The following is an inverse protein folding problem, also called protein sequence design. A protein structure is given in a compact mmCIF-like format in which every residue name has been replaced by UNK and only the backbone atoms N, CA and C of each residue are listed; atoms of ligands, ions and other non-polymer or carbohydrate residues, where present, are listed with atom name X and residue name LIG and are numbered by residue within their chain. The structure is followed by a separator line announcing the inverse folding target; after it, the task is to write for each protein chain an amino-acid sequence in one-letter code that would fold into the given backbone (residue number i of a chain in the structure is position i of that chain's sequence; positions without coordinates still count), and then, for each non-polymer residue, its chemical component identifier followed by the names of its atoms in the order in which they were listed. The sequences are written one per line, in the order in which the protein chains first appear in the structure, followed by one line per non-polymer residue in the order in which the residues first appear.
data_IF_357404479419
#
_entry.id   IF_357404479419
#
_cell.length_a   1.000
_cell.length_b   1.000
_cell.length_c   1.000
_cell.angle_alpha   90.00
_cell.angle_beta   90.00
_cell.angle_gamma   90.00
#
_symmetry.space_group_name_H-M   'P 1'
#
loop_
_entity.id
_entity.type
_entity.pdbx_description
1 polymer ?
#
# COMPACT_ATOMS: atom_id res chain seq x y z
N UNK A 1 36.67 29.17 -12.95
CA UNK A 1 37.26 27.78 -12.88
C UNK A 1 36.95 26.54 -13.50
N UNK A 2 36.86 27.00 -15.02
CA UNK A 2 36.63 25.72 -15.82
C UNK A 2 37.27 24.33 -15.28
N UNK A 3 36.26 23.54 -15.17
CA UNK A 3 37.13 21.86 -14.90
C UNK A 3 37.85 21.39 -16.09
N UNK A 4 38.87 20.97 -14.82
CA UNK A 4 39.97 20.28 -15.49
C UNK A 4 39.31 19.24 -16.91
N UNK A 5 40.02 19.04 -18.24
CA UNK A 5 39.62 18.23 -19.17
C UNK A 5 38.90 16.79 -18.63
N UNK A 6 40.39 16.51 -18.25
CA UNK A 6 40.30 14.87 -18.13
C UNK A 6 38.77 14.55 -16.63
N UNK A 7 38.30 15.42 -15.70
CA UNK A 7 36.91 15.48 -15.03
C UNK A 7 35.95 15.72 -16.36
N UNK A 8 36.00 16.06 -16.95
CA UNK A 8 34.87 16.53 -18.04
C UNK A 8 35.09 15.11 -18.93
N UNK A 9 36.17 14.27 -18.66
CA UNK A 9 36.31 13.18 -19.82
C UNK A 9 35.55 12.05 -18.66
N UNK A 10 36.03 12.34 -17.65
CA UNK A 10 35.68 10.93 -16.69
C UNK A 10 33.89 11.23 -16.28
N UNK A 11 33.22 12.78 -16.69
CA UNK A 11 31.74 13.15 -16.28
C UNK A 11 31.46 12.11 -17.33
N UNK A 12 32.07 12.57 -18.86
CA UNK A 12 31.03 12.10 -20.01
C UNK A 12 31.20 10.94 -19.95
N UNK A 13 32.22 9.76 -19.55
CA UNK A 13 32.31 8.44 -19.55
C UNK A 13 31.09 7.99 -18.23
N UNK A 14 31.35 8.64 -17.48
CA UNK A 14 29.93 7.94 -16.50
C UNK A 14 28.61 8.41 -16.72
N UNK A 15 28.40 9.61 -17.96
CA UNK A 15 27.20 9.92 -18.18
C UNK A 15 27.02 8.41 -19.48
N UNK A 16 27.82 8.40 -20.58
CA UNK A 16 28.21 7.65 -21.22
C UNK A 16 27.70 5.92 -20.50
N UNK A 17 28.41 5.53 -19.28
CA UNK A 17 28.13 4.36 -18.87
C UNK A 17 26.40 4.52 -18.33
N UNK A 18 25.97 5.61 -17.99
CA UNK A 18 24.54 5.72 -17.18
C UNK A 18 24.03 6.24 -19.10
N UNK A 19 23.92 5.83 -19.76
CA UNK A 19 23.01 6.09 -20.85
C UNK A 19 22.92 4.24 -21.59
N UNK A 20 24.00 4.21 -21.23
CA UNK A 20 24.64 2.15 -21.54
C UNK A 20 24.30 1.39 -20.73
N UNK A 21 23.57 1.82 -19.51
CA UNK A 21 23.16 0.76 -18.49
C UNK A 21 21.83 0.36 -18.90
N UNK A 22 21.34 -0.53 -19.99
CA UNK A 22 20.22 -1.46 -20.14
C UNK A 22 19.12 -0.39 -19.34
N UNK A 23 18.23 -0.01 -20.43
CA UNK A 23 16.84 0.89 -20.23
C UNK A 23 16.34 -1.00 -19.44
N UNK A 24 16.37 -0.25 -18.44
CA UNK A 24 15.07 -1.02 -17.11
C UNK A 24 13.91 -0.88 -17.53
N UNK A 25 13.06 -1.83 -18.21
CA UNK A 25 11.53 -1.22 -19.08
C UNK A 25 10.68 -1.22 -18.26
N UNK A 26 10.76 -0.13 -17.68
CA UNK A 26 9.56 0.53 -17.15
C UNK A 26 9.87 2.63 -16.75
N UNK A 27 9.51 2.43 -16.04
CA UNK A 27 9.02 4.35 -15.70
C UNK A 27 10.03 4.32 -14.48
N UNK A 28 10.30 2.93 -13.98
CA UNK A 28 11.17 2.98 -12.74
C UNK A 28 12.47 2.58 -12.51
N UNK A 29 13.44 2.88 -11.80
CA UNK A 29 14.81 2.27 -12.01
C UNK A 29 14.82 1.04 -10.66
N UNK A 30 14.01 -0.02 -10.70
CA UNK A 30 14.01 -0.60 -9.75
C UNK A 30 15.35 -1.13 -8.96
N UNK A 31 16.38 -1.30 -9.61
CA UNK A 31 17.68 -1.72 -9.60
C UNK A 31 18.37 -0.35 -8.43
N UNK A 32 18.36 0.55 -8.87
CA UNK A 32 18.64 2.01 -8.09
C UNK A 32 18.18 2.01 -7.10
N UNK A 33 16.39 1.56 -6.69
CA UNK A 33 15.38 1.76 -5.83
C UNK A 33 16.10 0.67 -4.91
N UNK A 34 16.18 -0.76 -5.06
CA UNK A 34 16.68 -1.88 -3.90
C UNK A 34 17.88 -1.48 -4.01
N UNK A 35 18.72 -0.80 -4.39
CA UNK A 35 20.37 -0.42 -3.99
C UNK A 35 20.29 0.54 -2.66
N UNK A 36 19.35 1.43 -3.32
CA UNK A 36 19.08 2.66 -1.73
C UNK A 36 18.62 1.99 -0.89
N UNK A 37 17.05 1.23 -1.02
CA UNK A 37 16.53 0.42 0.21
C UNK A 37 17.79 -0.25 0.60
N UNK A 38 18.82 -0.99 0.48
CA UNK A 38 19.52 -2.07 0.95
C UNK A 38 20.51 -0.99 1.53
N UNK A 39 20.93 0.05 1.17
CA UNK A 39 22.40 0.68 1.99
C UNK A 39 21.56 1.30 2.87
N UNK A 40 20.43 1.78 2.77
CA UNK A 40 19.59 2.17 4.15
C UNK A 40 19.56 1.27 5.61
N UNK A 41 19.43 0.20 5.35
CA UNK A 41 19.07 -1.19 6.15
C UNK A 41 20.23 -1.69 6.46
N UNK A 42 21.55 -1.38 5.41
CA UNK A 42 22.85 -1.79 6.19
C UNK A 42 23.54 -0.62 7.01
N UNK A 43 23.33 0.43 7.07
CA UNK A 43 23.87 1.43 7.41
C UNK A 43 23.65 1.74 9.03
N UNK A 44 22.36 1.14 9.13
CA UNK A 44 21.90 0.86 10.26
C UNK A 44 22.01 -0.22 11.37
N UNK A 45 23.19 -1.33 10.68
CA UNK A 45 23.16 -2.53 11.00
C UNK A 45 21.54 -3.55 10.23
N UNK A 46 22.38 -4.69 9.37
CA UNK A 46 21.21 -5.72 8.95
C UNK A 46 22.00 -7.01 9.33
N UNK A 47 22.60 -7.63 10.86
CA UNK A 47 23.05 -8.45 10.56
C UNK A 47 22.67 -9.87 9.66
N UNK A 48 23.44 -10.88 9.41
CA UNK A 48 22.53 -12.15 9.24
C UNK A 48 21.72 -13.02 9.92
N UNK A 49 20.46 -13.31 9.95
CA UNK A 49 19.90 -14.16 10.50
C UNK A 49 20.57 -15.15 10.75
N UNK A 50 20.61 -15.76 12.00
CA UNK A 50 21.24 -16.82 12.73
C UNK A 50 21.00 -17.86 12.51
N UNK A 51 20.80 -19.05 12.75
CA UNK A 51 20.72 -20.54 12.55
C UNK A 51 19.60 -20.46 14.26
N UNK A 52 19.59 -20.12 15.09
CA UNK A 52 18.85 -20.21 16.66
C UNK A 52 18.00 -19.28 16.31
N UNK A 53 18.08 -18.33 15.50
CA UNK A 53 16.88 -17.17 15.37
C UNK A 53 16.08 -17.73 14.54
N UNK A 54 16.40 -18.33 13.28
CA UNK A 54 15.58 -18.92 11.86
C UNK A 54 15.07 -19.88 12.81
N UNK A 55 15.70 -20.95 13.41
CA UNK A 55 15.04 -22.32 14.03
C UNK A 55 13.40 -21.58 14.81
N UNK A 56 13.96 -21.08 15.76
CA UNK A 56 12.80 -20.10 16.68
C UNK A 56 11.55 -19.21 16.02
N UNK A 57 12.04 -18.84 14.97
CA UNK A 57 10.76 -18.19 13.74
C UNK A 57 9.90 -19.32 12.96
N UNK A 58 11.12 -20.59 12.68
CA UNK A 58 10.31 -21.11 12.02
C UNK A 58 9.24 -22.27 13.14
N UNK A 59 9.75 -22.01 14.04
CA UNK A 59 9.13 -22.88 14.99
C UNK A 59 7.66 -21.76 15.36
N UNK A 60 8.07 -20.90 15.71
CA UNK A 60 6.84 -19.89 16.04
C UNK A 60 5.52 -20.13 15.16
N UNK A 61 6.18 -19.69 13.57
CA UNK A 61 4.96 -19.38 12.37
C UNK A 61 4.42 -20.93 12.48
N UNK A 62 5.07 -21.73 12.72
CA UNK A 62 4.24 -23.37 12.63
C UNK A 62 3.58 -24.02 14.03
N UNK A 63 3.93 -23.12 14.80
CA UNK A 63 3.02 -23.59 16.34
C UNK A 63 1.54 -22.36 16.32
N UNK A 64 1.79 -21.06 15.54
CA UNK A 64 0.70 -19.81 15.27
C UNK A 64 0.19 -20.82 14.00
N UNK A 65 0.25 -21.55 12.99
CA UNK A 65 -0.35 -21.46 12.28
C UNK A 65 -1.54 -23.29 12.68
N UNK A 66 -0.95 -24.19 13.36
CA UNK A 66 -1.39 -25.00 14.21
C UNK A 66 -2.37 -24.86 15.11
N UNK A 67 -2.49 -23.57 15.65
CA UNK A 67 -3.16 -22.58 16.87
C UNK A 67 -4.87 -22.34 15.88
N UNK A 68 -4.43 -21.52 14.77
CA UNK A 68 -5.53 -20.90 13.64
C UNK A 68 -6.37 -22.04 13.58
N UNK A 69 -6.37 -23.59 13.46
CA UNK A 69 -7.09 -24.19 12.75
C UNK A 69 -8.43 -24.43 13.98
N UNK A 70 -7.84 -23.65 15.06
CA UNK A 70 -9.39 -23.83 16.35
C UNK A 70 -10.10 -22.58 15.46
N UNK A 71 -9.55 -21.91 14.85
CA UNK A 71 -9.96 -20.11 14.95
C UNK A 71 -10.48 -19.89 13.77
N UNK A 72 -10.12 -20.39 12.57
CA UNK A 72 -10.55 -20.58 11.22
C UNK A 72 -11.06 -21.65 10.64
N UNK A 73 -11.97 -21.55 9.41
CA UNK A 73 -12.58 -22.42 8.40
C UNK A 73 -11.24 -22.65 7.37
N UNK A 74 -10.60 -21.25 7.07
CA UNK A 74 -9.44 -21.62 6.13
C UNK A 74 -8.01 -21.95 6.70
N UNK A 75 -8.42 -23.54 5.48
CA UNK A 75 -6.63 -24.17 5.48
C UNK A 75 -5.48 -23.13 5.73
N UNK A 76 -4.62 -24.12 6.33
CA UNK A 76 -3.06 -23.82 6.50
C UNK A 76 -2.38 -23.13 5.60
N UNK A 77 -1.85 -21.84 5.08
CA UNK A 77 -1.58 -21.20 4.13
C UNK A 77 -0.24 -21.35 4.94
N UNK A 78 0.69 -21.78 5.19
CA UNK A 78 1.74 -21.58 5.74
C UNK A 78 2.57 -22.81 5.22
N UNK A 79 3.09 -23.06 4.33
CA UNK A 79 4.08 -23.84 4.04
C UNK A 79 5.40 -23.99 3.35
N UNK A 80 6.09 -22.82 3.58
CA UNK A 80 7.77 -22.52 3.88
C UNK A 80 8.01 -21.65 4.95
N UNK A 81 7.43 -21.44 6.02
CA UNK A 81 8.09 -20.51 6.89
C UNK A 81 9.27 -20.11 6.83
N UNK A 82 9.79 -18.59 6.94
CA UNK A 82 10.98 -18.43 6.40
C UNK A 82 11.34 -17.35 7.85
N UNK A 83 12.95 -17.34 8.20
CA UNK A 83 13.15 -15.89 9.10
C UNK A 83 13.95 -14.85 7.74
N UNK A 84 13.81 -13.52 8.17
CA UNK A 84 14.75 -12.86 6.90
C UNK A 84 15.10 -11.79 7.60
N UNK A 85 16.14 -11.28 7.32
CA UNK A 85 17.07 -9.97 7.70
C UNK A 85 16.17 -8.93 6.91
N UNK A 86 16.46 -7.55 7.11
CA UNK A 86 15.77 -6.49 6.56
C UNK A 86 15.91 -6.49 5.04
N UNK A 87 17.56 -6.82 4.71
CA UNK A 87 17.55 -7.26 3.02
C UNK A 87 17.16 -7.93 2.58
N UNK A 88 17.13 -9.22 2.97
CA UNK A 88 16.10 -10.29 2.45
C UNK A 88 15.23 -9.90 2.48
N UNK A 89 14.13 -8.97 3.16
CA UNK A 89 12.57 -8.58 3.15
C UNK A 89 13.07 -8.03 1.45
N UNK A 90 13.65 -6.79 1.79
CA UNK A 90 13.61 -6.06 0.44
C UNK A 90 14.01 -6.74 -0.99
N UNK A 91 14.50 -7.55 -0.53
CA UNK A 91 14.72 -8.64 -2.20
C UNK A 91 13.58 -9.01 -2.52
N UNK A 92 12.61 -9.99 -1.34
CA UNK A 92 11.99 -10.68 -1.66
C UNK A 92 10.25 -10.19 -2.14
N UNK A 93 10.54 -8.63 -1.72
CA UNK A 93 9.11 -7.81 -1.43
C UNK A 93 9.07 -7.20 -2.85
N UNK A 94 10.43 -6.50 -3.32
CA UNK A 94 10.42 -5.85 -4.39
C UNK A 94 9.39 -6.10 -5.39
N UNK A 95 9.41 -7.31 -5.78
CA UNK A 95 8.21 -7.95 -7.17
C UNK A 95 6.84 -7.40 -7.02
N UNK A 96 7.05 -7.46 -5.52
CA UNK A 96 5.24 -6.86 -5.45
C UNK A 96 5.00 -5.52 -5.38
N UNK A 97 5.94 -4.71 -4.88
CA UNK A 97 6.26 -3.29 -4.81
C UNK A 97 6.24 -2.42 -6.52
N UNK A 98 6.99 -3.36 -6.97
CA UNK A 98 6.67 -3.20 -8.39
C UNK A 98 5.69 -3.08 -9.10
N UNK A 99 4.91 -3.96 -9.00
CA UNK A 99 3.28 -4.05 -9.28
C UNK A 99 2.16 -2.59 -8.67
N UNK A 100 2.66 -2.62 -7.31
CA UNK A 100 2.13 -1.21 -6.62
C UNK A 100 2.75 0.07 -7.11
N UNK A 101 3.86 0.06 -7.69
CA UNK A 101 4.31 1.53 -7.55
C UNK A 101 4.40 1.85 -9.37
N UNK A 102 4.32 0.72 -9.90
CA UNK A 102 4.42 1.36 -11.87
C UNK A 102 3.35 1.94 -12.08
N UNK A 103 1.78 1.28 -11.83
CA UNK A 103 1.17 2.28 -12.79
C UNK A 103 1.11 3.41 -11.99
N UNK A 104 1.29 4.07 -10.63
CA UNK A 104 1.25 5.66 -10.28
C UNK A 104 2.66 6.20 -11.03
N UNK A 105 3.74 5.49 -11.17
CA UNK A 105 4.73 6.34 -11.33
C UNK A 105 4.97 6.10 -13.01
N UNK A 106 4.24 5.98 -13.43
CA UNK A 106 4.04 5.22 -15.20
C UNK A 106 3.05 6.92 -15.72
N UNK A 107 1.86 6.92 -14.67
CA UNK A 107 0.86 8.15 -14.42
C UNK A 107 1.50 9.61 -14.40
N UNK A 108 2.81 9.63 -13.40
CA UNK A 108 3.40 10.71 -12.99
C UNK A 108 4.47 10.74 -14.06
N UNK A 109 4.76 10.34 -14.69
CA UNK A 109 5.88 10.88 -15.68
C UNK A 109 5.16 10.56 -17.58
N UNK A 110 3.73 10.34 -17.17
CA UNK A 110 3.03 10.52 -18.47
C UNK A 110 2.59 12.11 -18.27
N UNK A 111 2.26 12.31 -17.11
CA UNK A 111 1.61 13.54 -16.63
C UNK A 111 2.36 15.03 -16.55
N UNK A 112 3.64 14.53 -16.41
CA UNK A 112 5.05 15.59 -16.28
C UNK A 112 5.48 15.62 -17.93
N UNK A 113 5.52 14.91 -18.43
CA UNK A 113 5.79 14.93 -20.00
C UNK A 113 4.61 15.36 -20.93
N UNK A 114 3.37 15.48 -20.62
CA UNK A 114 1.94 15.80 -21.49
C UNK A 114 2.11 17.68 -20.79
N UNK A 115 2.48 17.39 -19.48
CA UNK A 115 2.11 18.98 -18.62
C UNK A 115 3.54 19.87 -19.76
N UNK A 116 4.90 19.05 -19.62
CA UNK A 116 5.81 19.63 -20.27
C UNK A 116 6.07 19.73 -22.03
N UNK A 117 5.40 19.03 -22.45
CA UNK A 117 4.96 18.53 -24.01
C UNK A 117 3.88 19.06 -24.73
N UNK A 118 3.01 20.09 -23.97
CA UNK A 118 1.31 20.65 -24.31
C UNK A 118 1.46 21.37 -25.52
N UNK A 119 1.10 20.79 -26.59
CA UNK A 119 0.49 21.41 -27.82
C UNK A 119 0.85 23.18 -28.15
N UNK A 120 2.15 23.65 -27.71
CA UNK A 120 2.28 25.12 -27.89
C UNK A 120 3.53 25.07 -28.65
N UNK A 121 4.80 23.54 -28.80
CA UNK A 121 6.06 23.85 -29.22
C UNK A 121 5.45 24.19 -31.05
N UNK A 122 6.66 24.88 -31.96
CA UNK A 122 6.47 24.93 -33.52
C UNK A 122 6.85 23.31 -33.59
N UNK A 123 6.67 23.24 -34.77
CA UNK A 123 6.97 21.51 -35.35
C UNK A 123 8.71 21.39 -35.28
N UNK A 124 9.41 22.79 -35.50
CA UNK A 124 10.69 22.26 -35.62
C UNK A 124 11.07 22.22 -34.45
N UNK A 125 11.10 22.84 -32.93
CA UNK A 125 10.95 22.57 -31.64
C UNK A 125 11.23 21.35 -31.46
N UNK A 126 9.76 20.79 -31.69
CA UNK A 126 9.13 19.34 -31.21
C UNK A 126 10.14 17.90 -31.85
N UNK A 127 11.08 18.11 -32.83
CA UNK A 127 11.83 17.28 -33.39
C UNK A 127 13.31 17.34 -32.02
N UNK A 128 13.88 18.86 -32.20
CA UNK A 128 14.76 19.29 -30.91
C UNK A 128 14.18 18.59 -29.49
N UNK A 129 13.09 18.67 -29.01
CA UNK A 129 12.30 18.10 -27.68
C UNK A 129 11.95 16.88 -27.20
N UNK A 130 12.59 16.39 -28.39
CA UNK A 130 12.69 14.36 -28.45
C UNK A 130 13.57 13.87 -27.27
N UNK A 131 15.05 14.56 -27.99
CA UNK A 131 16.06 13.76 -26.85
C UNK A 131 15.76 14.36 -25.73
N UNK A 132 15.24 15.83 -25.29
CA UNK A 132 15.64 16.26 -24.38
C UNK A 132 14.45 15.79 -23.28
N UNK A 133 13.33 15.22 -24.05
CA UNK A 133 12.04 14.71 -22.93
C UNK A 133 12.29 13.44 -22.69
N UNK A 134 13.24 12.64 -23.92
CA UNK A 134 13.68 11.30 -22.69
C UNK A 134 14.59 11.59 -22.05
N UNK A 135 15.55 12.54 -21.69
CA UNK A 135 16.02 12.81 -20.52
C UNK A 135 15.66 12.80 -19.61
N UNK A 136 14.58 14.12 -19.75
CA UNK A 136 13.64 14.24 -18.74
C UNK A 136 13.09 13.11 -18.13
N UNK A 137 11.95 11.75 -18.73
CA UNK A 137 11.73 11.17 -18.51
C UNK A 137 12.78 10.10 -17.20
N UNK A 138 13.75 9.84 -18.13
CA UNK A 138 15.07 9.49 -17.77
C UNK A 138 15.47 9.83 -16.15
N UNK A 139 14.93 10.65 -16.20
CA UNK A 139 15.67 11.70 -14.74
C UNK A 139 14.74 11.78 -13.95
N UNK A 140 13.53 11.75 -14.49
CA UNK A 140 12.13 11.35 -14.02
C UNK A 140 12.15 10.07 -13.01
N UNK A 141 12.18 9.28 -13.84
CA UNK A 141 12.36 7.69 -13.38
C UNK A 141 13.25 7.41 -12.20
N UNK A 142 14.22 8.24 -12.70
CA UNK A 142 15.32 8.04 -10.99
C UNK A 142 14.80 8.90 -10.03
N UNK A 143 14.34 9.72 -10.15
CA UNK A 143 13.83 10.50 -8.99
C UNK A 143 12.79 9.56 -7.80
N UNK A 144 12.01 9.39 -8.90
CA UNK A 144 10.78 7.94 -8.42
C UNK A 144 11.62 7.23 -7.64
N UNK A 145 12.27 6.39 -8.77
CA UNK A 145 13.50 5.03 -7.81
C UNK A 145 14.20 5.15 -6.58
N UNK A 146 14.65 6.73 -6.91
CA UNK A 146 15.11 7.41 -5.03
C UNK A 146 14.15 7.08 -4.41
N UNK A 147 12.87 7.70 -4.69
CA UNK A 147 11.79 7.94 -3.42
C UNK A 147 10.95 7.19 -3.42
N UNK A 148 11.25 5.80 -3.77
CA UNK A 148 10.65 4.26 -3.51
C UNK A 148 11.63 3.49 -3.16
N UNK A 149 13.27 3.69 -3.39
CA UNK A 149 14.31 3.47 -2.26
C UNK A 149 14.38 3.71 -0.72
N UNK A 150 14.08 4.63 -0.62
CA UNK A 150 14.31 5.21 0.63
C UNK A 150 13.11 5.27 1.32
N UNK A 151 12.00 4.92 0.57
CA UNK A 151 10.65 4.21 1.57
C UNK A 151 10.44 3.01 1.83
N UNK A 152 10.96 2.30 0.77
CA UNK A 152 10.99 0.86 1.48
C UNK A 152 12.05 0.95 2.14
N UNK A 153 13.21 1.42 2.29
CA UNK A 153 14.42 0.88 2.72
C UNK A 153 13.77 1.62 4.60
N UNK A 154 13.00 2.79 4.34
CA UNK A 154 12.54 2.95 5.98
C UNK A 154 11.52 1.93 6.56
N UNK A 155 10.79 1.76 5.75
CA UNK A 155 9.88 0.59 5.88
C UNK A 155 10.34 -0.58 6.16
N UNK A 156 11.45 -0.97 5.67
CA UNK A 156 12.18 -2.49 6.50
C UNK A 156 12.98 -2.19 7.53
N UNK A 157 13.09 -1.27 8.35
CA UNK A 157 13.24 -1.03 9.46
C UNK A 157 12.53 -1.30 10.75
N UNK A 158 11.30 -1.13 10.17
CA UNK A 158 9.92 -1.47 10.80
C UNK A 158 9.40 -2.51 11.18
N UNK A 159 8.91 -2.70 9.89
CA UNK A 159 8.11 -4.30 9.76
C UNK A 159 8.77 -5.46 10.39
N UNK A 160 7.83 -6.25 11.01
CA UNK A 160 8.21 -7.89 11.62
C UNK A 160 8.29 -8.75 10.82
N UNK A 161 7.06 -8.63 9.80
CA UNK A 161 6.79 -9.63 8.82
C UNK A 161 6.46 -8.95 7.28
N UNK A 162 5.59 -9.99 6.30
CA UNK A 162 5.28 -9.80 4.87
C UNK A 162 4.05 -8.71 4.85
N UNK A 163 3.44 -9.09 5.89
CA UNK A 163 1.96 -8.76 5.64
C UNK A 163 1.61 -7.42 6.70
N UNK A 164 2.81 -6.63 7.62
CA UNK A 164 2.62 -5.93 8.07
C UNK A 164 1.80 -4.50 7.71
N UNK A 165 1.76 -4.59 5.95
CA UNK A 165 1.20 -3.23 5.59
C UNK A 165 -0.24 -3.23 5.14
N UNK A 166 -0.67 -4.68 5.73
CA UNK A 166 -2.13 -5.28 5.51
C UNK A 166 -2.55 -5.54 3.96
N UNK A 167 -1.22 -6.02 3.30
CA UNK A 167 -0.82 -7.04 2.02
C UNK A 167 0.05 -7.55 2.39
N UNK A 168 0.16 -8.98 1.39
CA UNK A 168 1.02 -10.37 1.62
C UNK A 168 2.46 -9.62 0.45
N UNK A 169 3.03 -8.93 1.16
CA UNK A 169 4.69 -8.98 -0.17
C UNK A 169 5.16 -9.98 -0.43
N UNK A 170 4.86 -11.04 -0.21
CA UNK A 170 5.50 -12.44 -0.56
C UNK A 170 4.49 -13.38 -0.68
N UNK A 171 4.69 -14.24 -0.97
CA UNK A 171 3.91 -15.63 -1.17
C UNK A 171 4.33 -16.32 0.40
N UNK A 172 5.72 -15.69 0.68
CA UNK A 172 6.44 -17.25 1.98
C UNK A 172 6.03 -16.11 3.34
N UNK A 173 5.56 -16.85 3.99
CA UNK A 173 5.33 -16.57 5.57
C UNK A 173 6.55 -16.30 6.21
N UNK A 174 6.98 -14.84 6.20
CA UNK A 174 8.37 -14.91 7.05
C UNK A 174 8.06 -13.81 8.44
N UNK A 175 9.43 -14.16 9.07
CA UNK A 175 9.04 -13.09 10.16
C UNK A 175 10.90 -12.55 10.62
N UNK A 176 10.87 -11.09 11.04
CA UNK A 176 12.59 -10.72 10.78
C UNK A 176 12.24 -10.35 12.10
N UNK A 177 13.84 -10.82 12.38
CA UNK A 177 14.35 -11.11 13.95
C UNK A 177 14.35 -9.66 14.37
N UNK A 178 14.93 -8.98 13.80
CA UNK A 178 15.22 -7.33 13.76
C UNK A 178 14.56 -6.45 14.42
N UNK A 179 13.26 -6.71 13.15
CA UNK A 179 12.27 -6.43 13.32
C UNK A 179 10.90 -6.65 14.87
N UNK A 180 11.21 -7.54 15.06
CA UNK A 180 10.82 -8.21 16.45
C UNK A 180 11.35 -7.84 17.69
N UNK A 181 12.64 -7.97 17.74
CA UNK A 181 13.73 -7.11 18.41
C UNK A 181 12.94 -5.37 18.69
N UNK A 182 12.64 -4.97 18.02
CA UNK A 182 12.28 -3.65 17.79
C UNK A 182 11.16 -3.66 18.20
N UNK A 183 10.27 -4.14 17.96
CA UNK A 183 8.45 -4.47 18.15
C UNK A 183 9.26 -5.20 19.50
N UNK A 184 9.30 -5.82 20.13
CA UNK A 184 10.01 -5.67 22.15
C UNK A 184 10.25 -4.89 22.91
N UNK A 185 11.11 -3.68 21.82
CA UNK A 185 11.40 -2.43 23.20
C UNK A 185 10.47 -1.88 24.06
N UNK A 186 10.49 -1.83 25.22
CA UNK A 186 9.45 -1.27 25.84
C UNK A 186 8.21 -1.85 26.57
N UNK A 187 8.43 -3.45 25.94
CA UNK A 187 7.37 -3.98 25.84
C UNK A 187 7.88 -4.89 27.57
N UNK A 188 7.16 -4.87 28.56
CA UNK A 188 7.23 -5.98 29.78
C UNK A 188 7.01 -7.28 29.62
N UNK A 189 6.72 -8.05 28.45
CA UNK A 189 6.13 -9.36 27.51
C UNK A 189 7.24 -10.29 27.78
N UNK A 190 7.10 -11.55 27.56
CA UNK A 190 7.98 -12.38 27.54
C UNK A 190 8.49 -12.60 25.67
N UNK A 191 9.87 -12.49 25.32
CA UNK A 191 10.03 -12.45 23.75
C UNK A 191 9.23 -13.55 22.76
N UNK A 192 9.07 -14.63 23.78
CA UNK A 192 8.29 -15.58 22.79
C UNK A 192 6.77 -15.52 22.96
N UNK A 193 6.16 -14.67 23.31
CA UNK A 193 4.68 -14.94 23.76
C UNK A 193 4.82 -13.03 22.51
N UNK A 194 5.35 -12.52 22.24
CA UNK A 194 5.50 -11.69 21.25
C UNK A 194 5.63 -12.12 19.93
N UNK A 195 6.76 -12.62 19.58
CA UNK A 195 7.28 -13.62 18.41
C UNK A 195 5.93 -14.48 18.04
N UNK A 196 5.25 -15.47 19.09
CA UNK A 196 4.12 -16.40 18.71
C UNK A 196 3.18 -15.51 18.21
N UNK A 197 3.00 -14.26 18.78
CA UNK A 197 1.43 -13.19 18.45
C UNK A 197 1.39 -12.73 17.41
N UNK A 198 2.71 -12.03 17.10
CA UNK A 198 3.67 -12.06 15.56
C UNK A 198 3.34 -13.02 14.32
N UNK A 199 3.55 -13.72 15.15
CA UNK A 199 3.44 -15.16 14.32
C UNK A 199 1.83 -15.77 14.06
N UNK A 200 1.16 -15.35 14.67
CA UNK A 200 -0.54 -15.80 14.68
C UNK A 200 -0.90 -14.73 13.50
N UNK A 201 -0.27 -13.57 13.50
CA UNK A 201 -1.16 -12.45 12.69
C UNK A 201 -0.14 -12.76 11.37
N UNK A 202 0.50 -13.39 11.38
CA UNK A 202 1.63 -13.09 9.58
C UNK A 202 0.78 -14.34 9.26
N UNK A 203 0.42 -15.85 9.74
CA UNK A 203 0.01 -16.63 9.30
C UNK A 203 -1.29 -17.03 8.83
N UNK A 204 -2.54 -16.07 9.89
CA UNK A 204 -3.78 -15.32 9.51
C UNK A 204 -3.98 -14.65 8.02
N UNK A 205 -2.89 -13.59 7.65
CA UNK A 205 -2.72 -13.48 7.03
C UNK A 205 -2.82 -13.75 5.78
N UNK A 206 -1.84 -14.70 5.96
CA UNK A 206 -1.47 -15.79 4.66
C UNK A 206 -2.20 -16.73 4.14
N UNK A 207 -2.80 -17.33 5.50
CA UNK A 207 -4.08 -17.91 4.96
C UNK A 207 -5.43 -17.49 4.47
N UNK A 208 -5.84 -16.32 4.85
CA UNK A 208 -6.62 -15.40 3.88
C UNK A 208 -6.17 -15.30 2.77
N UNK A 209 -4.90 -14.66 2.11
CA UNK A 209 -4.47 -14.44 0.67
C UNK A 209 -4.40 -15.53 0.28
N UNK A 210 -3.84 -16.64 0.78
CA UNK A 210 -3.82 -17.99 -0.36
C UNK A 210 -4.68 -18.70 -0.50
N UNK A 211 -6.50 -18.54 0.46
CA UNK A 211 -7.60 -19.43 -0.01
C UNK A 211 -8.48 -18.35 -0.49
N UNK A 212 -8.47 -16.61 -0.71
CA UNK A 212 -9.31 -15.91 -1.22
C UNK A 212 -8.94 -15.49 -2.22
N UNK A 213 -8.49 -15.94 -3.52
CA UNK A 213 -8.07 -15.58 -4.78
C UNK A 213 -8.72 -14.57 -5.22
N UNK A 214 -9.53 -13.93 -4.98
CA UNK A 214 -9.93 -12.77 -5.69
C UNK A 214 -9.48 -11.26 -4.46
N UNK A 215 -9.12 -11.65 -3.53
CA UNK A 215 -8.83 -10.28 -2.57
C UNK A 215 -7.55 -9.44 -3.09
N UNK A 216 -6.43 -10.49 -3.47
CA UNK A 216 -5.56 -9.74 -4.25
C UNK A 216 -5.64 -8.81 -5.33
N UNK A 217 -6.13 -9.66 -6.13
CA UNK A 217 -6.99 -8.70 -7.27
C UNK A 217 -7.57 -7.61 -6.72
N UNK A 218 -8.56 -7.72 -6.02
CA UNK A 218 -9.18 -6.68 -5.71
C UNK A 218 -8.99 -5.57 -5.42
N UNK A 219 -7.53 -5.73 -4.44
CA UNK A 219 -6.75 -4.61 -3.27
C UNK A 219 -5.91 -3.99 -4.73
N UNK A 220 -5.18 -5.10 -5.69
CA UNK A 220 -4.34 -4.29 -6.66
C UNK A 220 -5.52 -3.36 -7.28
N UNK A 221 -6.08 -3.84 -7.80
CA UNK A 221 -7.25 -3.22 -8.83
C UNK A 221 -7.81 -2.00 -8.60
N UNK A 222 -8.28 -1.33 -6.60
CA UNK A 222 -8.44 -0.54 -6.24
C UNK A 222 -7.05 0.36 -5.97
N UNK A 223 -5.73 -0.26 -6.14
CA UNK A 223 -4.44 0.92 -5.97
C UNK A 223 -4.75 1.17 -7.72
N UNK A 224 -4.65 0.56 -8.90
CA UNK A 224 -4.24 0.93 -10.29
C UNK A 224 -5.63 1.57 -10.56
N UNK A 225 -6.79 1.87 -9.97
CA UNK A 225 -8.45 2.97 -10.02
C UNK A 225 -7.69 3.98 -9.72
N UNK A 226 -7.27 4.48 -8.47
CA UNK A 226 -6.76 5.32 -7.60
C UNK A 226 -5.50 5.84 -8.65
N UNK A 227 -4.77 5.07 -9.16
CA UNK A 227 -3.58 5.73 -10.01
C UNK A 227 -4.45 6.18 -11.18
N UNK A 228 -5.29 5.76 -11.69
CA UNK A 228 -5.74 6.19 -12.71
C UNK A 228 -6.12 7.66 -13.15
N UNK A 229 -6.86 7.58 -11.19
CA UNK A 229 -7.74 9.32 -11.23
C UNK A 229 -6.24 10.23 -10.67
N UNK A 230 -5.15 9.93 -10.83
CA UNK A 230 -4.38 11.15 -10.52
C UNK A 230 -4.24 12.12 -11.50
N UNK A 231 -5.06 13.16 -11.50
CA UNK A 231 -4.23 13.92 -12.37
C UNK A 231 -3.97 15.39 -12.12
N UNK A 232 -2.99 16.39 -12.81
CA UNK A 232 -2.66 17.59 -12.60
C UNK A 232 -3.02 18.47 -12.81
N UNK A 233 -3.48 19.41 -12.08
CA UNK A 233 -3.89 20.54 -12.13
C UNK A 233 -3.33 21.56 -12.90
N UNK A 234 -3.26 21.39 -14.57
CA UNK A 234 -2.03 22.37 -15.48
C UNK A 234 -2.58 23.67 -14.81
N UNK A 235 -3.61 24.02 -14.79
CA UNK A 235 -4.26 25.59 -14.25
C UNK A 235 -3.48 26.05 -13.06
N UNK A 236 -3.13 25.74 -11.95
CA UNK A 236 -2.12 25.55 -10.89
C UNK A 236 -0.71 26.05 -11.39
N UNK A 237 -0.41 25.27 -12.35
CA UNK A 237 0.51 24.80 -12.76
C UNK A 237 1.52 26.29 -14.03
N UNK A 238 0.46 26.17 -14.82
CA UNK A 238 0.16 27.50 -15.87
C UNK A 238 0.36 28.42 -14.67
N UNK A 239 0.08 28.95 -13.40
CA UNK A 239 -0.38 29.83 -12.42
C UNK A 239 1.07 30.21 -12.08
N UNK A 240 1.85 28.94 -11.91
CA UNK A 240 2.89 28.99 -10.84
C UNK A 240 4.05 29.20 -12.45
N UNK A 241 4.02 28.81 -13.28
CA UNK A 241 4.68 29.06 -14.06
C UNK A 241 4.75 30.44 -14.63
N UNK A 242 3.64 31.41 -14.78
CA UNK A 242 3.16 32.77 -15.12
C UNK A 242 4.31 33.06 -14.04
N UNK A 243 4.27 32.96 -12.87
CA UNK A 243 5.34 33.58 -11.44
C UNK A 243 6.85 33.15 -11.66
N UNK A 244 7.55 32.07 -12.62
CA UNK A 244 8.41 31.73 -12.24
C UNK A 244 9.20 32.37 -13.23
N UNK A 245 11.01 33.29 -12.52
CA UNK A 245 12.07 33.50 -13.60
C UNK A 245 12.65 32.78 -14.09
N UNK A 246 12.36 32.43 -15.52
CA UNK A 246 12.70 31.10 -16.16
C UNK A 246 14.55 31.52 -16.28
N UNK A 247 15.03 33.04 -16.31
CA UNK A 247 16.31 33.50 -15.96
C UNK A 247 16.86 32.56 -14.67
N UNK A 248 16.66 32.36 -13.74
CA UNK A 248 16.79 32.31 -12.53
C UNK A 248 17.11 30.60 -12.05
N UNK A 249 18.12 30.04 -12.28
CA UNK A 249 18.38 28.42 -11.92
C UNK A 249 18.49 28.25 -10.87
N UNK A 250 18.00 29.30 -9.57
CA UNK A 250 17.79 28.55 -8.36
C UNK A 250 16.52 28.97 -8.37
N UNK A 251 15.44 29.30 -8.80
CA UNK A 251 13.78 29.80 -8.56
C UNK A 251 13.57 28.21 -9.80
N UNK A 252 14.22 27.89 -10.62
CA UNK A 252 13.85 26.84 -11.15
C UNK A 252 13.85 25.43 -10.50
N UNK A 253 15.27 25.83 -9.88
CA UNK A 253 15.48 24.24 -8.89
C UNK A 253 14.54 24.47 -7.90
N UNK A 254 14.08 25.62 -7.01
CA UNK A 254 12.94 25.44 -6.28
C UNK A 254 11.49 25.21 -6.24
N UNK A 255 11.18 25.71 -7.35
CA UNK A 255 9.91 25.47 -7.85
C UNK A 255 10.18 23.92 -8.28
N UNK A 256 10.71 23.19 -9.07
CA UNK A 256 10.93 21.98 -9.19
C UNK A 256 11.27 20.94 -7.93
N UNK A 257 11.48 21.29 -6.99
CA UNK A 257 11.97 20.50 -5.58
C UNK A 257 10.94 20.69 -4.32
N UNK A 258 9.93 21.55 -4.52
CA UNK A 258 9.08 22.32 -4.04
C UNK A 258 7.63 21.56 -3.53
N UNK A 259 7.53 20.46 -4.61
CA UNK A 259 6.56 19.35 -4.81
C UNK A 259 5.15 19.71 -4.70
N UNK A 260 5.07 21.20 -4.64
CA UNK A 260 3.58 21.80 -5.00
C UNK A 260 2.85 22.03 -6.47
N UNK A 261 4.24 21.89 -7.71
CA UNK A 261 3.81 21.79 -8.72
C UNK A 261 3.04 20.55 -9.15
N UNK A 262 3.01 19.48 -8.19
CA UNK A 262 2.67 18.06 -8.87
C UNK A 262 1.44 17.82 -7.55
N UNK A 263 0.63 18.45 -7.13
CA UNK A 263 -0.12 18.24 -6.26
C UNK A 263 -1.64 17.62 -6.70
N UNK A 264 -1.93 16.24 -7.05
CA UNK A 264 -3.07 15.78 -7.80
C UNK A 264 -4.56 16.70 -6.91
N UNK A 265 -5.27 17.03 -8.25
CA UNK A 265 -6.44 17.15 -7.61
C UNK A 265 -6.79 15.91 -7.49
N UNK A 266 -7.62 16.20 -5.78
CA UNK A 266 -8.39 15.27 -5.56
C UNK A 266 -9.92 14.91 -5.94
N UNK A 267 -10.36 13.45 -7.32
CA UNK A 267 -11.26 13.99 -8.01
C UNK A 267 -12.26 12.79 -7.17
N UNK A 268 -13.79 13.07 -6.50
CA UNK A 268 -14.44 12.33 -6.04
C UNK A 268 -14.46 11.21 -6.91
N UNK A 269 -14.01 10.36 -7.80
CA UNK A 269 -13.66 8.96 -8.06
C UNK A 269 -12.51 8.44 -7.79
N UNK A 270 -11.43 9.40 -7.02
CA UNK A 270 -10.18 9.05 -6.88
C UNK A 270 -10.45 8.81 -5.07
N UNK A 271 -11.59 9.67 -4.60
CA UNK A 271 -11.79 9.32 -3.19
C UNK A 271 -12.56 8.45 -2.86
N UNK A 272 -13.35 7.92 -3.87
CA UNK A 272 -14.02 6.71 -3.49
C UNK A 272 -13.60 5.29 -3.97
N UNK A 273 -12.10 5.34 -5.01
CA UNK A 273 -11.68 4.27 -4.80
C UNK A 273 -10.34 4.01 -3.53
N UNK A 274 -10.21 5.40 -3.13
CA UNK A 274 -9.37 5.27 -1.60
C UNK A 274 -10.15 4.47 -0.59
N UNK A 275 -11.49 5.04 -0.40
CA UNK A 275 -12.47 4.55 0.25
C UNK A 275 -12.40 2.78 0.38
N UNK A 276 -12.71 2.54 -0.74
CA UNK A 276 -13.24 0.96 -0.87
C UNK A 276 -11.70 0.25 -0.62
N UNK A 277 -10.39 0.53 -0.76
CA UNK A 277 -9.01 0.57 -0.29
C UNK A 277 -8.94 0.01 1.01
N UNK A 278 -9.10 1.23 1.79
CA UNK A 278 -9.11 1.33 3.41
C UNK A 278 -10.39 0.21 4.01
N UNK A 279 -11.89 0.49 3.43
CA UNK A 279 -12.36 -0.21 4.12
C UNK A 279 -12.08 -1.53 3.55
N UNK A 280 -11.47 -2.35 2.49
CA UNK A 280 -11.04 -3.37 2.28
C UNK A 280 -10.10 -3.58 3.35
N UNK A 281 -9.24 -2.99 3.46
CA UNK A 281 -7.58 -3.30 4.34
C UNK A 281 -7.66 -3.21 5.85
N UNK A 282 -9.24 -2.19 6.34
CA UNK A 282 -9.70 -2.33 7.66
C UNK A 282 -10.44 -3.55 7.96
N UNK A 283 -11.13 -4.45 6.89
CA UNK A 283 -12.00 -5.60 6.91
C UNK A 283 -10.74 -7.12 7.44
N UNK A 284 -9.66 -6.74 6.03
CA UNK A 284 -9.13 -7.46 6.48
C UNK A 284 -8.25 -7.28 7.85
N UNK A 285 -7.62 -6.64 7.94
CA UNK A 285 -6.93 -6.54 9.71
C UNK A 285 -8.31 -6.72 10.40
N UNK A 286 -9.50 -6.36 10.17
CA UNK A 286 -10.49 -6.56 11.75
C UNK A 286 -10.81 -8.02 11.74
N UNK A 287 -10.48 -8.75 10.60
CA UNK A 287 -10.47 -10.57 10.22
C UNK A 287 -9.56 -10.83 11.49
N UNK A 288 -8.23 -10.58 10.69
CA UNK A 288 -7.19 -11.01 11.26
C UNK A 288 -7.34 -10.94 13.06
N UNK A 289 -7.54 -9.95 13.13
CA UNK A 289 -7.55 -9.26 14.75
C UNK A 289 -8.54 -10.55 15.81
N UNK A 290 -9.62 -10.79 14.97
CA UNK A 290 -10.65 -11.56 15.37
C UNK A 290 -9.90 -13.20 15.48
N UNK A 291 -9.49 -13.43 14.44
CA UNK A 291 -9.36 -14.85 14.37
C UNK A 291 -7.98 -15.08 15.28
N UNK A 292 -6.87 -14.23 15.74
CA UNK A 292 -6.00 -14.18 16.53
C UNK A 292 -6.15 -14.13 17.65
N UNK A 293 -7.20 -13.57 17.97
CA UNK A 293 -7.55 -13.00 19.60
C UNK A 293 -8.00 -14.40 19.68
N UNK A 294 -9.09 -15.15 19.14
CA UNK A 294 -9.92 -16.37 19.37
C UNK A 294 -8.50 -17.52 19.49
N UNK A 295 -7.65 -17.57 18.55
CA UNK A 295 -6.52 -18.47 18.52
C UNK A 295 -5.47 -18.51 19.72
N UNK A 296 -5.22 -17.65 19.84
CA UNK A 296 -4.51 -16.87 21.38
C UNK A 296 -5.18 -16.83 22.77
N UNK A 297 -6.74 -17.40 22.82
CA UNK A 297 -7.55 -17.29 23.58
C UNK A 297 -7.16 -18.74 24.52
N UNK A 298 -6.96 -18.39 26.11
CA UNK A 298 -6.69 -19.14 27.15
C UNK A 298 -5.07 -19.94 27.13
N UNK A 299 -4.18 -19.44 25.81
CA UNK A 299 -3.26 -19.86 25.67
C UNK A 299 -1.63 -19.01 25.12
N UNK A 300 -1.86 -18.00 25.45
CA UNK A 300 -1.28 -17.08 25.23
C UNK A 300 -1.90 -15.83 26.29
N UNK A 301 -0.99 -15.28 27.44
CA UNK A 301 -1.31 -14.50 28.75
C UNK A 301 -1.38 -13.05 28.07
N UNK A 302 -0.35 -12.93 27.51
CA UNK A 302 -0.49 -11.56 27.21
C UNK A 302 -1.21 -10.84 25.63
N UNK A 303 -1.87 -11.35 25.00
CA UNK A 303 -2.24 -11.70 23.90
C UNK A 303 -2.99 -10.17 23.66
N UNK A 304 -3.94 -9.85 24.86
CA UNK A 304 -4.84 -8.20 24.82
C UNK A 304 -3.84 -7.27 25.06
N UNK A 305 -2.91 -7.52 25.72
CA UNK A 305 -1.85 -6.56 25.67
C UNK A 305 -1.67 -6.12 24.27
N UNK A 306 -0.57 -7.19 23.83
CA UNK A 306 -0.13 -7.14 22.69
C UNK A 306 -1.08 -6.86 21.19
N UNK A 307 -2.44 -7.35 21.39
CA UNK A 307 -3.31 -6.32 20.73
C UNK A 307 -3.36 -5.25 20.62
N UNK A 308 -3.38 -4.88 21.92
CA UNK A 308 -3.51 -3.01 21.94
C UNK A 308 -2.55 -2.58 21.52
N UNK A 309 -0.87 -3.11 21.41
CA UNK A 309 0.43 -2.40 21.02
C UNK A 309 0.17 -2.31 19.83
N UNK A 310 -0.24 -3.34 18.39
CA UNK A 310 0.09 -3.47 17.46
C UNK A 310 -1.57 -2.66 16.81
N UNK A 311 -2.30 -2.13 17.74
CA UNK A 311 -3.53 -1.20 17.47
C UNK A 311 -3.02 0.15 17.98
N UNK A 312 -1.86 0.58 18.87
CA UNK A 312 -1.32 1.76 19.07
C UNK A 312 -0.68 2.11 17.62
N UNK A 313 0.58 1.45 17.58
CA UNK A 313 1.00 1.58 16.50
C UNK A 313 0.34 1.71 15.67
N UNK A 314 -0.92 1.00 14.71
CA UNK A 314 -1.13 1.47 13.26
C UNK A 314 -2.14 2.85 13.53
N UNK A 315 -2.11 3.30 15.00
CA UNK A 315 -3.30 4.37 14.78
C UNK A 315 -2.17 5.89 15.32
N UNK A 316 -0.83 5.60 15.31
CA UNK A 316 0.07 6.47 15.13
C UNK A 316 0.53 7.27 13.89
N UNK A 317 0.16 5.94 12.92
CA UNK A 317 0.84 5.95 11.52
C UNK A 317 2.45 5.85 11.75
N UNK A 318 2.49 4.48 11.24
CA UNK A 318 4.21 3.46 11.39
C UNK A 318 4.82 3.92 9.64
N UNK A 319 5.93 4.21 9.71
CA UNK A 319 6.95 3.97 7.90
C UNK A 319 5.80 3.36 7.12
N UNK A 320 5.12 2.38 6.92
CA UNK A 320 4.22 1.78 6.17
C UNK A 320 3.09 3.12 5.44
N UNK A 321 2.57 3.76 5.93
CA UNK A 321 1.54 4.69 5.83
C UNK A 321 2.92 5.77 5.91
N UNK A 322 3.96 6.55 5.97
CA UNK A 322 4.28 7.22 4.98
C UNK A 322 5.49 6.69 3.70
N UNK A 323 5.52 5.55 3.68
CA UNK A 323 6.01 4.98 2.75
C UNK A 323 4.51 4.74 1.43
N UNK A 324 3.26 4.66 1.54
CA UNK A 324 2.27 4.35 0.69
C UNK A 324 1.99 6.52 0.17
N UNK A 325 2.18 6.89 1.40
CA UNK A 325 2.05 8.39 1.48
C UNK A 325 3.08 9.07 0.50
N UNK A 326 4.39 8.74 1.04
CA UNK A 326 5.47 9.35 -0.30
C UNK A 326 5.38 8.80 -1.61
N UNK A 327 4.88 7.66 -1.62
CA UNK A 327 5.43 7.26 -3.26
C UNK A 327 4.06 7.40 -3.88
N UNK A 328 2.74 7.42 -3.47
CA UNK A 328 1.69 7.84 -3.76
C UNK A 328 0.29 8.52 -3.45
N UNK A 329 1.09 9.54 -2.46
CA UNK A 329 0.61 10.74 -1.97
C UNK A 329 -0.92 10.30 -1.52
N UNK A 330 -1.06 8.55 -0.81
CA UNK A 330 -1.83 8.45 -0.02
C UNK A 330 -1.61 8.44 1.27
N UNK A 331 -2.44 9.24 2.42
CA UNK A 331 -2.44 8.52 4.15
C UNK A 331 -3.13 7.71 4.01
N UNK A 332 -2.64 6.43 3.98
CA UNK A 332 -3.43 5.49 4.18
C UNK A 332 -3.45 5.43 5.54
N UNK A 333 -4.20 5.72 6.28
CA UNK A 333 -5.02 5.69 7.53
C UNK A 333 -5.87 4.39 7.92
N UNK A 334 -5.32 3.55 8.08
CA UNK A 334 -6.75 2.33 8.21
C UNK A 334 -7.77 2.72 9.46
N UNK A 335 -8.20 3.81 8.80
CA UNK A 335 -9.87 4.28 9.53
C UNK A 335 -10.40 3.01 9.53
N UNK A 336 -11.51 3.49 10.94
CA UNK A 336 -12.24 2.32 11.16
C UNK A 336 -11.74 0.55 11.33
N UNK A 337 -10.54 0.62 12.32
CA UNK A 337 -9.76 -0.63 12.23
C UNK A 337 -10.78 -1.28 13.53
N UNK A 338 -11.14 -0.26 14.31
CA UNK A 338 -12.23 -1.04 15.54
C UNK A 338 -13.78 -1.34 15.22
N UNK A 339 -13.60 -0.71 14.37
CA UNK A 339 -15.62 -1.05 13.75
C UNK A 339 -15.38 -2.20 12.61
N UNK A 340 -13.99 -2.33 12.39
CA UNK A 340 -14.23 -3.30 11.35
C UNK A 340 -13.87 -4.96 12.43
N UNK A 341 -13.09 -4.65 13.22
CA UNK A 341 -12.72 -5.73 14.36
C UNK A 341 -14.24 -5.70 15.28
N UNK A 342 -15.04 -5.01 15.70
CA UNK A 342 -16.49 -5.13 16.21
C UNK A 342 -17.54 -5.81 15.00
N UNK A 343 -17.46 -5.42 13.87
CA UNK A 343 -18.23 -6.18 13.12
C UNK A 343 -17.78 -7.73 12.70
N UNK A 344 -16.77 -8.07 12.69
CA UNK A 344 -16.21 -9.51 12.43
C UNK A 344 -16.49 -10.55 14.06
N UNK A 345 -16.28 -9.64 15.22
CA UNK A 345 -16.82 -10.02 16.55
C UNK A 345 -18.39 -10.62 16.28
N UNK A 346 -18.87 -9.62 15.93
CA UNK A 346 -19.99 -9.57 15.69
C UNK A 346 -20.96 -10.67 14.82
N UNK A 347 -20.48 -10.83 13.78
CA UNK A 347 -20.79 -11.69 12.93
C UNK A 347 -20.24 -13.43 13.39
N UNK A 348 -19.13 -13.16 14.41
CA UNK A 348 -18.93 -14.31 15.09
C UNK A 348 -20.05 -15.31 15.66
N UNK A 349 -19.79 -13.93 16.98
CA UNK A 349 -20.74 -14.03 17.71
C UNK A 349 -22.45 -14.56 17.19
N UNK A 350 -22.97 -14.23 15.93
CA UNK A 350 -24.20 -14.57 15.94
C UNK A 350 -24.23 -15.71 15.08
N UNK A 351 -23.15 -16.01 13.87
CA UNK A 351 -23.34 -16.82 12.90
C UNK A 351 -22.20 -18.23 12.50
N UNK A 352 -21.65 -18.04 13.67
CA UNK A 352 -20.22 -18.62 14.23
C UNK A 352 -19.36 -18.34 13.49
N UNK A 353 -18.14 -19.19 13.88
CA UNK A 353 -16.87 -19.49 12.67
C UNK A 353 -16.89 -19.46 11.20
N UNK A 354 -18.20 -20.51 10.87
CA UNK A 354 -18.19 -20.66 9.25
C UNK A 354 -18.71 -19.39 8.81
N UNK A 355 -20.09 -18.99 9.48
CA UNK A 355 -20.89 -18.01 8.95
C UNK A 355 -19.78 -16.65 9.00
N UNK A 356 -18.75 -16.27 9.74
CA UNK A 356 -18.05 -15.84 9.50
C UNK A 356 -16.86 -15.67 8.38
N UNK A 357 -16.55 -16.67 8.21
CA UNK A 357 -15.34 -16.92 7.15
C UNK A 357 -16.33 -17.03 5.54
N UNK A 358 -17.69 -17.59 5.68
CA UNK A 358 -18.22 -17.50 4.60
C UNK A 358 -18.66 -16.09 3.91
N UNK A 359 -18.32 -15.08 4.52
CA UNK A 359 -18.27 -13.79 3.64
C UNK A 359 -17.13 -13.70 2.85
N UNK A 360 -15.94 -14.58 2.89
CA UNK A 360 -14.56 -13.99 2.24
C UNK A 360 -14.89 -15.17 0.20
N UNK A 361 -16.03 -15.70 0.28
CA UNK A 361 -16.40 -16.57 -0.56
C UNK A 361 -16.65 -15.58 -2.17
N UNK A 362 -17.05 -14.45 -1.90
CA UNK A 362 -17.30 -13.17 -3.07
C UNK A 362 -16.78 -12.23 -2.55
N UNK A 363 -16.63 -11.24 -3.68
CA UNK A 363 -16.26 -9.85 -3.15
C UNK A 363 -17.52 -9.32 -2.96
N UNK A 364 -18.75 -9.71 -3.53
CA UNK A 364 -20.29 -8.88 -3.23
C UNK A 364 -20.63 -9.23 -1.78
N UNK A 365 -20.28 -10.18 -0.92
CA UNK A 365 -20.72 -10.56 0.05
C UNK A 365 -19.93 -9.74 1.17
N UNK A 366 -19.46 -9.01 1.11
CA UNK A 366 -17.98 -8.08 1.74
C UNK A 366 -18.96 -6.97 2.41
N UNK A 367 -18.69 -6.81 3.92
CA UNK A 367 -19.31 -5.38 4.33
C UNK A 367 -18.91 -4.47 3.56
N UNK A 368 -19.40 -3.17 3.37
CA UNK A 368 -19.27 -1.47 3.04
C UNK A 368 -18.69 -0.75 3.93
N UNK A 369 -18.43 0.30 3.54
CA UNK A 369 -17.98 1.62 4.54
C UNK A 369 -19.65 1.75 5.35
N UNK A 370 -20.34 1.62 4.76
CA UNK A 370 -21.69 1.86 5.49
C UNK A 370 -22.23 0.68 7.03
N UNK A 371 -22.25 -0.46 6.52
CA UNK A 371 -21.91 -1.53 7.19
C UNK A 371 -20.99 -0.98 8.52
N UNK A 372 -19.73 -0.74 8.34
CA UNK A 372 -19.24 -1.05 9.37
C UNK A 372 -19.37 0.31 10.38
N UNK A 373 -20.19 1.40 9.70
CA UNK A 373 -21.13 2.14 10.76
C UNK A 373 -22.55 1.75 11.65
N UNK A 374 -22.64 0.55 11.12
CA UNK A 374 -24.07 -0.33 11.86
C UNK A 374 -23.54 -1.23 11.48
N UNK A 375 -22.74 -2.15 12.36
CA UNK A 375 -22.24 -3.61 12.54
C UNK A 375 -23.56 -4.90 12.62
N UNK A 376 -24.28 -4.26 13.57
CA UNK A 376 -25.83 -5.17 13.98
C UNK A 376 -26.42 -5.22 12.78
N UNK A 377 -27.05 -4.16 11.87
CA UNK A 377 -27.82 -3.74 10.85
C UNK A 377 -27.39 -5.09 9.74
N UNK A 378 -25.95 -4.75 9.26
CA UNK A 378 -25.15 -5.88 8.62
C UNK A 378 -25.56 -6.99 8.66
N UNK A 379 -25.34 -7.92 10.30
CA UNK A 379 -25.22 -8.75 11.21
C UNK A 379 -26.92 -9.25 10.75
N UNK A 380 -27.84 -8.94 10.90
CA UNK A 380 -28.95 -9.39 10.90
C UNK A 380 -29.32 -9.06 9.85
N UNK A 381 -28.77 -8.82 8.49
CA UNK A 381 -29.05 -9.01 7.34
C UNK A 381 -30.39 -8.15 6.86
N UNK A 382 -30.26 -7.01 7.47
CA UNK A 382 -31.45 -5.69 7.09
C UNK A 382 -30.86 -4.93 5.80
N UNK A 383 -30.50 -5.56 5.15
CA UNK A 383 -30.12 -4.71 3.83
C UNK A 383 -31.56 -3.50 3.51
N UNK A 384 -31.37 -2.74 3.34
CA UNK A 384 -32.54 -1.76 3.35
C UNK A 384 -32.68 -1.56 1.68
N UNK A 385 -33.23 -2.49 1.12
CA UNK A 385 -33.24 -2.57 -0.28
C UNK A 385 -34.56 -1.22 -0.36
N UNK A 386 -34.65 -0.55 -0.29
CA UNK A 386 -35.43 1.01 -1.18
C UNK A 386 -35.80 0.58 -1.96
N UNK A 387 -37.11 0.09 -2.24
CA UNK A 387 -37.67 -1.01 -3.15
C UNK A 387 -38.49 0.46 -3.96
N UNK A 388 -38.72 1.80 -3.02
CA UNK A 388 -39.47 2.80 -3.27
C UNK A 388 -39.41 3.23 -4.76
N UNK A 389 -38.00 3.53 -5.45
CA UNK A 389 -38.06 3.71 -7.07
C UNK A 389 -38.51 2.67 -8.01
N UNK A 390 -38.87 1.27 -7.55
CA UNK A 390 -39.94 0.74 -8.41
C UNK A 390 -41.36 0.80 -8.18
N UNK A 391 -42.30 1.07 -6.97
CA UNK A 391 -43.00 1.15 -6.85
C UNK A 391 -43.80 2.90 -7.75
N UNK A 392 -42.68 3.99 -7.97
CA UNK A 392 -43.09 4.97 -8.83
C UNK A 392 -44.06 4.47 -10.14
N UNK A 393 -45.12 4.36 -9.91
CA UNK A 393 -45.92 4.08 -11.57
C UNK A 393 -45.85 5.07 -12.57
N UNK A 394 -45.79 4.52 -13.35
CA UNK A 394 -45.71 6.05 -14.51
C UNK A 394 -47.02 6.80 -14.57
N UNK A 395 -47.05 8.06 -14.26
CA UNK A 395 -47.84 8.69 -13.99
C UNK A 395 -49.19 8.53 -15.66
N UNK A 396 -50.35 8.27 -14.95
CA UNK A 396 -51.53 8.01 -15.82
C UNK A 396 -51.65 10.11 -16.43
N UNK A 397 -51.16 10.18 -17.92
CA UNK A 397 -51.37 11.51 -18.36
C UNK A 397 -52.94 11.01 -18.71
N UNK A 398 -53.74 11.58 -17.53
CA UNK A 398 -55.69 11.73 -17.60
C UNK A 398 -55.70 12.34 -18.53
N UNK A 399 -56.22 12.45 -19.57
CA UNK A 399 -57.18 13.12 -20.47
C UNK A 399 -58.49 13.63 -19.53
N UNK A 400 -58.69 15.01 -19.40
CA UNK A 400 -59.61 15.52 -19.04
C UNK A 400 -59.83 16.88 -18.93
N UNK A 401 -60.72 17.68 -20.09
CA UNK A 401 -61.61 18.70 -19.74
C UNK A 401 -61.34 19.90 -19.62
N UNK A 402 -60.62 21.31 -19.63
CA UNK A 402 -61.22 22.50 -19.35
C UNK A 402 -61.78 23.01 -20.29
N UNK A 403 -63.23 23.31 -20.42
CA UNK A 403 -64.57 24.22 -20.93
C UNK A 403 -65.13 25.16 -20.18
N UNK A 404 -65.13 26.46 -21.03
CA UNK A 404 -65.71 27.84 -20.56
C UNK A 404 -65.56 28.57 -20.05
N UNK A 405 -64.52 29.73 -20.55
CA UNK A 405 -65.92 30.98 -20.69
C UNK A 405 -65.06 31.82 -21.30
#
# INVERSE_FOLDING_TARGET
MFGNPEQMAQAMRQFADMLSAPQGSGPVNWDMAKNIARHSVAAEGDPSVMEGERRQIIEALSLADLWLNEATTLPSGVSNPQAWSRSEWIENTVPIWRKLCEPIAERMVETMGGALGGSGLPPEAQQMAGPLMGMLKQMGGMMVGQQIGQAIGSLAREVVGTTDIGLPLSDTAALLPGGIASFSEGLEVPSDEIRLYLALREAAHHRLFQHVPWLRSHLLGAVEEYARGITVDTSALEEQIRGLDINNPEAIQEALSGGNLLKPEETERQKAALARLETMLALVEGWVATVVDQAAQGKLPSAVALAETVRRRRATGGPAELTFGTLVGLELRPRRLREAAALWRALESERGVDGRDALWSHPDLMPTADDLDDPEAFVRGEQSWDISQLEAKPDDEGEGEGGKS
#
